data_IF_985859830434
#
_entry.id   IF_985859830434
#
_cell.length_a   1.000
_cell.length_b   1.000
_cell.length_c   1.000
_cell.angle_alpha   90.00
_cell.angle_beta   90.00
_cell.angle_gamma   90.00
#
_symmetry.space_group_name_H-M   'P 1'
#
loop_
_entity.id
_entity.type
_entity.pdbx_description
1 polymer ?
#
# COMPACT_ATOMS: atom_id res chain seq x y z
N UNK A 1 -6.59 -13.54 24.99
CA UNK A 1 -5.39 -13.43 25.08
C UNK A 1 -4.71 -11.74 24.14
N UNK A 2 -3.38 -11.28 25.19
CA UNK A 2 -3.14 -10.23 24.69
C UNK A 2 -2.34 -10.65 23.61
N UNK A 3 -2.91 -10.07 22.06
CA UNK A 3 -2.58 -10.01 20.91
C UNK A 3 -1.02 -9.23 20.40
N UNK A 4 0.17 -9.75 20.47
CA UNK A 4 1.08 -9.23 20.29
C UNK A 4 1.62 -8.82 18.60
N UNK A 5 2.34 -7.70 18.16
CA UNK A 5 2.28 -7.22 16.97
C UNK A 5 3.80 -6.87 16.33
N UNK A 6 4.32 -7.12 15.53
CA UNK A 6 5.26 -6.25 14.86
C UNK A 6 5.25 -4.98 13.58
N UNK A 7 5.53 -4.13 13.83
CA UNK A 7 5.08 -3.21 13.14
C UNK A 7 6.66 -2.47 11.91
N UNK A 8 6.16 -3.45 10.66
CA UNK A 8 7.56 -2.57 9.60
C UNK A 8 6.85 -1.56 9.30
N UNK A 9 7.75 -0.29 9.35
CA UNK A 9 7.29 1.11 9.08
C UNK A 9 6.89 1.92 10.03
N UNK A 10 7.04 2.03 11.69
CA UNK A 10 6.08 2.24 12.78
C UNK A 10 6.08 4.02 12.48
N UNK A 11 7.57 4.73 11.97
CA UNK A 11 7.22 6.04 11.76
C UNK A 11 6.23 6.71 10.92
N UNK A 12 5.81 6.02 9.75
CA UNK A 12 5.17 6.29 8.49
C UNK A 12 3.64 6.56 9.04
N UNK A 13 2.92 6.80 8.37
CA UNK A 13 1.20 7.78 8.56
C UNK A 13 0.78 5.98 8.73
N UNK A 14 0.67 5.17 8.10
CA UNK A 14 -0.08 3.88 8.63
C UNK A 14 0.96 3.28 10.07
N UNK A 15 1.70 3.35 10.11
CA UNK A 15 2.43 2.63 11.57
C UNK A 15 1.88 3.00 12.18
N UNK A 16 1.70 4.77 12.53
CA UNK A 16 1.32 5.42 13.66
C UNK A 16 0.24 5.57 13.86
N UNK A 17 -0.91 5.53 13.03
CA UNK A 17 -2.22 5.12 13.25
C UNK A 17 -2.17 3.46 13.87
N UNK A 18 -1.59 2.64 13.41
CA UNK A 18 -1.51 1.40 13.71
C UNK A 18 -1.23 1.36 15.20
N UNK A 19 -0.44 2.11 15.76
CA UNK A 19 0.06 2.64 17.50
C UNK A 19 -0.87 2.88 18.14
N UNK A 20 -1.34 3.81 17.43
CA UNK A 20 -2.89 4.41 18.02
C UNK A 20 -3.72 3.67 18.21
N UNK A 21 -4.14 2.45 17.51
CA UNK A 21 -4.63 1.61 17.14
C UNK A 21 -4.53 0.53 18.15
N UNK A 22 -3.31 0.28 18.46
CA UNK A 22 -2.51 -0.72 19.39
C UNK A 22 -2.46 -0.39 20.56
N UNK A 23 -2.12 0.64 21.34
CA UNK A 23 -2.73 1.72 22.16
C UNK A 23 -4.23 1.33 22.96
N UNK A 24 -5.21 1.63 21.96
CA UNK A 24 -6.72 1.63 22.34
C UNK A 24 -6.99 0.32 22.80
N UNK A 25 -6.47 -0.75 21.96
CA UNK A 25 -6.59 -2.10 22.14
C UNK A 25 -5.68 -2.93 23.23
N UNK A 26 -4.83 -1.91 23.69
CA UNK A 26 -3.96 -2.86 24.96
C UNK A 26 -2.55 -4.08 24.74
N UNK A 27 -2.67 -3.56 22.80
CA UNK A 27 -1.53 -4.80 22.16
C UNK A 27 -0.61 -4.55 22.60
N UNK A 28 -0.02 -5.74 22.81
CA UNK A 28 1.94 -5.70 22.59
C UNK A 28 2.23 -5.56 21.42
N UNK A 29 3.19 -4.48 21.41
CA UNK A 29 4.42 -4.16 20.23
C UNK A 29 6.03 -4.83 20.75
N UNK A 30 6.15 -6.06 19.53
CA UNK A 30 7.16 -7.08 19.93
C UNK A 30 8.34 -6.07 19.15
N UNK A 31 7.90 -5.58 18.31
CA UNK A 31 9.28 -4.96 17.27
C UNK A 31 8.48 -3.68 16.61
N UNK A 32 9.60 -2.90 16.50
CA UNK A 32 9.21 -1.74 15.61
C UNK A 32 10.28 -1.58 14.36
N UNK A 33 10.16 -1.03 13.57
CA UNK A 33 11.29 -0.85 12.36
C UNK A 33 10.49 1.08 11.90
N UNK A 34 11.92 1.37 10.97
CA UNK A 34 11.72 2.64 10.42
C UNK A 34 12.84 2.70 9.79
N UNK A 35 13.36 3.52 8.36
CA UNK A 35 14.19 4.11 8.17
C UNK A 35 15.41 4.80 8.82
N UNK A 36 15.04 6.15 8.65
CA UNK A 36 15.70 7.69 9.55
C UNK A 36 15.42 8.33 10.62
N UNK A 37 14.20 8.27 10.63
CA UNK A 37 13.48 9.05 11.96
C UNK A 37 13.60 8.41 13.46
N UNK A 38 14.74 9.19 14.14
CA UNK A 38 15.27 8.52 15.10
C UNK A 38 14.63 8.86 16.48
N UNK A 39 14.26 10.20 15.95
CA UNK A 39 13.73 10.91 16.93
C UNK A 39 12.11 10.58 17.77
N UNK A 40 11.29 10.26 16.09
CA UNK A 40 9.72 9.68 16.39
C UNK A 40 10.14 8.23 16.84
N UNK A 41 11.11 7.43 16.28
CA UNK A 41 11.41 5.84 16.58
C UNK A 41 11.80 5.75 18.20
N UNK A 42 12.35 6.51 18.90
CA UNK A 42 12.70 6.65 20.55
C UNK A 42 11.78 6.73 21.06
N UNK A 43 10.70 8.03 20.78
CA UNK A 43 9.75 8.05 21.03
C UNK A 43 8.55 6.97 21.41
N UNK A 44 8.65 6.28 20.09
CA UNK A 44 7.73 5.21 19.69
C UNK A 44 7.99 3.86 21.23
N UNK A 45 9.50 3.41 20.96
CA UNK A 45 10.51 2.78 21.83
C UNK A 45 10.06 3.07 23.29
N UNK A 46 9.98 4.41 23.90
CA UNK A 46 10.25 4.38 25.36
C UNK A 46 8.37 4.57 25.60
N UNK A 47 7.97 4.54 24.81
CA UNK A 47 6.18 4.40 25.34
C UNK A 47 5.51 3.06 25.27
N UNK A 48 6.10 2.34 23.87
CA UNK A 48 5.14 0.98 23.65
C UNK A 48 6.60 -0.50 24.38
N UNK A 49 8.14 -0.31 24.63
CA UNK A 49 8.98 -0.94 25.18
C UNK A 49 8.91 -1.90 24.24
N UNK A 50 9.25 -1.98 22.68
CA UNK A 50 9.49 -3.40 22.12
C UNK A 50 10.70 -3.86 22.73
N UNK A 51 10.53 -5.19 22.28
CA UNK A 51 12.03 -6.04 22.55
C UNK A 51 13.06 -5.89 21.49
N UNK A 52 12.17 -5.48 20.13
CA UNK A 52 13.28 -4.83 19.03
C UNK A 52 12.97 -3.92 18.38
N UNK A 53 13.65 -3.03 17.91
CA UNK A 53 13.60 -1.87 17.09
C UNK A 53 14.77 -2.06 16.24
N UNK A 54 14.39 -1.30 14.68
CA UNK A 54 15.74 -1.36 13.44
C UNK A 54 15.24 -0.43 12.92
N UNK A 55 16.30 0.31 12.40
CA UNK A 55 16.74 1.12 11.64
C UNK A 55 17.17 0.84 10.12
N UNK A 56 16.67 1.10 8.86
CA UNK A 56 17.55 0.24 7.99
C UNK A 56 18.24 1.11 7.43
N UNK A 57 18.56 2.66 7.75
CA UNK A 57 19.78 3.69 7.87
C UNK A 57 20.64 3.10 8.84
N UNK A 58 22.05 2.85 8.89
CA UNK A 58 22.87 2.03 9.67
C UNK A 58 22.79 3.77 10.86
N UNK A 59 23.39 5.07 9.96
CA UNK A 59 23.91 5.89 11.02
C UNK A 59 22.35 5.96 11.75
N UNK A 60 21.04 6.09 12.00
CA UNK A 60 20.29 6.20 12.52
C UNK A 60 20.02 5.19 13.50
N UNK A 61 20.12 4.08 13.12
CA UNK A 61 20.65 2.84 14.32
C UNK A 61 21.73 3.29 14.88
N UNK A 62 22.90 3.43 15.05
CA UNK A 62 23.78 4.19 16.33
C UNK A 62 23.21 4.98 17.01
N UNK A 63 22.70 5.83 15.99
CA UNK A 63 22.26 6.75 17.16
C UNK A 63 21.08 6.34 18.25
N UNK A 64 20.15 5.78 17.34
CA UNK A 64 19.10 5.18 18.44
C UNK A 64 20.03 4.34 19.70
N UNK A 65 20.56 3.52 19.08
CA UNK A 65 21.09 2.57 20.21
C UNK A 65 21.53 3.45 21.49
N UNK A 66 22.23 4.92 21.08
CA UNK A 66 23.17 5.28 22.12
C UNK A 66 21.78 5.89 22.66
N UNK A 67 20.80 6.86 22.14
CA UNK A 67 19.71 7.06 22.94
C UNK A 67 18.83 6.43 23.80
N UNK A 68 18.90 4.95 23.41
CA UNK A 68 18.04 3.67 24.07
C UNK A 68 18.69 3.48 25.21
N UNK A 69 20.39 3.33 25.50
CA UNK A 69 21.42 2.63 26.02
C UNK A 69 20.26 2.61 27.71
N UNK A 70 19.19 3.56 28.25
CA UNK A 70 19.07 2.90 29.52
C UNK A 70 18.14 2.17 29.32
N UNK A 71 17.38 1.75 28.39
CA UNK A 71 16.22 1.06 28.19
C UNK A 71 16.66 -0.56 27.90
N UNK A 72 15.52 -1.80 27.87
CA UNK A 72 16.07 -3.28 27.24
C UNK A 72 15.51 -3.24 25.64
N UNK A 73 15.55 -2.48 24.95
CA UNK A 73 15.62 -2.27 23.55
C UNK A 73 16.40 -2.79 22.72
N UNK A 74 16.58 -4.00 22.14
CA UNK A 74 17.92 -4.19 21.20
C UNK A 74 17.42 -3.37 20.20
N UNK A 75 18.59 -2.80 19.42
CA UNK A 75 18.71 -1.64 18.40
C UNK A 75 18.95 -3.09 17.40
N UNK A 76 18.68 -2.89 16.13
CA UNK A 76 19.44 -3.35 14.77
C UNK A 76 19.57 -2.76 13.81
N UNK A 77 20.35 -2.83 13.00
CA UNK A 77 20.47 -1.59 11.56
C UNK A 77 20.10 -2.82 10.04
N UNK A 78 19.88 -1.53 9.01
CA UNK A 78 20.33 -2.72 8.26
C UNK A 78 18.54 -3.04 7.37
N UNK A 79 18.49 -3.59 5.89
CA UNK A 79 17.27 -3.45 5.57
C UNK A 79 16.95 -5.23 5.83
N UNK A 80 18.17 -5.92 6.15
CA UNK A 80 18.00 -7.45 6.28
C UNK A 80 17.50 -7.30 8.15
N UNK A 81 17.65 -6.76 8.40
CA UNK A 81 16.76 -6.73 10.27
C UNK A 81 15.40 -7.00 10.12
N UNK A 82 14.70 -6.51 8.79
CA UNK A 82 13.30 -5.93 8.54
C UNK A 82 12.82 -7.58 8.63
N UNK A 83 13.67 -8.86 8.55
CA UNK A 83 13.21 -9.77 8.45
C UNK A 83 13.16 -10.33 9.79
N UNK A 84 14.20 -10.23 11.14
CA UNK A 84 14.36 -10.21 12.38
C UNK A 84 12.72 -9.44 13.37
N UNK A 85 12.51 -8.45 12.90
CA UNK A 85 11.27 -7.93 13.31
C UNK A 85 10.29 -8.26 12.82
N UNK A 86 9.73 -9.07 11.35
CA UNK A 86 8.81 -10.00 11.61
C UNK A 86 8.96 -10.82 11.38
N UNK A 87 9.92 -12.00 12.37
CA UNK A 87 9.69 -13.30 12.80
C UNK A 87 9.48 -13.60 13.93
N UNK A 88 9.96 -12.26 14.93
CA UNK A 88 9.86 -11.91 16.14
C UNK A 88 9.12 -13.05 16.73
N UNK A 89 9.71 -14.02 17.75
CA UNK A 89 8.38 -15.29 17.76
C UNK A 89 7.20 -14.69 18.75
N UNK A 90 7.24 -13.74 19.84
CA UNK A 90 6.42 -13.31 20.20
C UNK A 90 5.05 -12.24 19.74
N UNK A 91 5.62 -12.06 18.38
CA UNK A 91 4.46 -11.39 17.27
C UNK A 91 3.27 -12.57 16.80
N UNK A 92 2.44 -12.36 17.00
CA UNK A 92 1.29 -13.45 15.91
C UNK A 92 0.63 -12.42 14.95
N UNK A 93 1.30 -11.41 14.68
CA UNK A 93 0.16 -10.45 13.46
C UNK A 93 1.99 -9.71 13.02
N UNK A 94 1.57 -9.68 11.66
CA UNK A 94 2.72 -8.23 11.39
C UNK A 94 2.14 -7.04 10.75
N UNK A 95 1.92 -6.56 11.11
CA UNK A 95 1.80 -5.27 10.24
C UNK A 95 3.29 -4.51 8.97
N UNK A 96 2.62 -4.58 7.75
CA UNK A 96 3.66 -4.39 6.99
C UNK A 96 3.44 -2.72 6.87
N UNK A 97 3.80 -2.13 7.12
CA UNK A 97 3.66 -0.62 6.43
C UNK A 97 4.66 0.21 6.26
N UNK A 98 6.40 -0.51 5.61
CA UNK A 98 6.65 -0.55 4.73
C UNK A 98 6.38 0.56 3.12
N UNK A 99 7.40 1.34 2.92
CA UNK A 99 6.82 1.63 1.31
C UNK A 99 7.88 1.00 0.05
N UNK A 100 7.08 0.63 -0.60
CA UNK A 100 7.98 -0.12 -2.16
C UNK A 100 8.49 -1.39 -1.69
N UNK A 101 9.55 -1.92 -2.22
CA UNK A 101 9.74 -3.23 -2.84
C UNK A 101 10.11 -4.01 -1.30
N UNK A 102 11.08 -2.57 -0.25
CA UNK A 102 11.49 -2.90 0.71
C UNK A 102 11.29 -4.08 2.11
N UNK A 103 9.83 -4.25 2.08
CA UNK A 103 9.21 -5.09 2.93
C UNK A 103 8.83 -6.60 2.30
N UNK A 104 9.02 -6.83 0.86
CA UNK A 104 8.73 -7.74 0.25
C UNK A 104 9.45 -9.05 0.96
N UNK A 105 10.26 -9.06 1.30
CA UNK A 105 11.61 -10.61 1.52
C UNK A 105 11.17 -10.50 3.44
N UNK A 106 10.75 -9.28 4.01
CA UNK A 106 10.32 -9.79 5.37
C UNK A 106 9.22 -10.31 5.20
N UNK A 107 8.36 -9.82 4.43
CA UNK A 107 6.71 -10.38 4.41
C UNK A 107 6.40 -11.66 4.21
N UNK A 108 7.39 -12.16 3.32
CA UNK A 108 7.68 -13.53 2.69
C UNK A 108 8.23 -14.27 3.82
N UNK A 109 9.03 -13.99 4.60
CA UNK A 109 9.61 -14.27 5.92
C UNK A 109 8.69 -14.98 6.74
N UNK A 110 7.57 -13.64 7.52
CA UNK A 110 6.39 -13.85 8.47
C UNK A 110 5.44 -14.82 7.91
N UNK A 111 5.16 -14.85 6.48
CA UNK A 111 3.96 -15.81 5.94
C UNK A 111 4.90 -16.99 6.21
N UNK A 112 5.81 -17.57 6.01
CA UNK A 112 6.90 -18.91 6.31
C UNK A 112 6.80 -19.20 8.23
N UNK A 113 6.86 -18.60 9.01
CA UNK A 113 6.19 -18.35 10.69
C UNK A 113 4.72 -18.35 10.99
N UNK A 114 4.19 -18.50 9.72
CA UNK A 114 2.68 -18.55 9.63
C UNK A 114 1.80 -17.60 10.41
N UNK A 115 2.50 -16.13 10.43
CA UNK A 115 2.15 -15.33 10.98
C UNK A 115 0.67 -14.40 10.26
N UNK A 116 -0.10 -13.96 10.97
CA UNK A 116 -0.97 -12.99 10.38
C UNK A 116 -0.73 -11.89 9.54
N UNK A 117 -0.57 -11.55 8.59
CA UNK A 117 0.08 -10.36 7.79
C UNK A 117 -1.56 -9.06 7.54
N UNK A 118 -1.19 -8.11 8.38
CA UNK A 118 -2.05 -6.91 8.26
C UNK A 118 -1.10 -6.28 7.41
N UNK A 119 -1.58 -6.13 6.02
CA UNK A 119 -0.83 -5.82 4.78
C UNK A 119 -1.29 -4.63 4.47
N UNK A 120 -0.41 -3.32 4.56
CA UNK A 120 -0.47 -1.94 3.94
C UNK A 120 0.27 -1.36 2.95
N UNK A 121 1.32 -2.57 2.68
CA UNK A 121 2.12 -2.73 1.72
C UNK A 121 1.90 -3.20 0.31
N UNK A 122 1.17 -2.59 -0.41
CA UNK A 122 0.39 -2.52 -1.72
C UNK A 122 1.38 -3.65 -2.40
N UNK A 123 2.61 -2.51 -2.84
CA UNK A 123 4.02 -2.72 -3.88
C UNK A 123 3.92 -4.96 -3.48
N UNK A 124 3.84 -5.10 -2.12
CA UNK A 124 4.19 -6.20 -2.21
C UNK A 124 3.56 -7.17 -2.81
N UNK A 125 1.81 -6.98 -3.21
CA UNK A 125 1.12 -7.79 -3.92
C UNK A 125 1.23 -6.98 -5.51
N UNK A 126 1.28 -6.02 -5.70
CA UNK A 126 1.32 -5.16 -7.09
C UNK A 126 2.53 -6.50 -7.73
N UNK A 127 3.77 -6.07 -6.94
CA UNK A 127 4.93 -6.70 -7.70
C UNK A 127 5.37 -8.56 -7.88
N UNK A 128 4.87 -8.85 -6.77
CA UNK A 128 5.18 -9.97 -6.39
C UNK A 128 3.60 -10.68 -5.32
N UNK A 129 2.93 -10.45 -6.21
CA UNK A 129 1.38 -11.14 -5.36
C UNK A 129 1.02 -12.54 -6.03
N UNK A 130 1.40 -13.14 -6.97
CA UNK A 130 1.48 -14.73 -7.40
C UNK A 130 2.39 -15.59 -5.99
N UNK A 131 3.91 -15.04 -6.29
CA UNK A 131 4.51 -15.82 -5.51
C UNK A 131 3.95 -15.43 -3.49
N UNK A 132 3.83 -14.76 -3.46
CA UNK A 132 3.22 -14.36 -1.74
C UNK A 132 1.76 -14.63 -1.80
N UNK A 133 0.74 -14.88 -2.61
CA UNK A 133 -0.52 -15.46 -2.42
C UNK A 133 -0.05 -16.83 -2.25
N UNK A 134 0.76 -17.31 -3.12
CA UNK A 134 0.87 -19.01 -3.19
C UNK A 134 1.59 -19.37 -2.05
N UNK A 135 2.48 -18.56 -1.28
CA UNK A 135 3.24 -18.59 -0.22
C UNK A 135 2.58 -19.05 0.85
N UNK A 136 1.53 -17.77 0.85
CA UNK A 136 0.61 -17.79 2.17
C UNK A 136 -0.19 -19.14 2.16
N UNK A 137 -0.99 -19.43 1.23
CA UNK A 137 -1.38 -20.71 1.19
C UNK A 137 -0.78 -21.70 1.15
N UNK A 138 0.27 -22.03 0.87
CA UNK A 138 1.01 -23.07 1.61
C UNK A 138 1.58 -22.98 2.61
N UNK A 139 1.70 -21.95 3.25
CA UNK A 139 2.14 -21.57 4.89
C UNK A 139 0.52 -22.22 5.52
N UNK A 140 -0.70 -21.83 4.93
CA UNK A 140 -1.69 -21.15 6.01
C UNK A 140 -1.63 -19.80 6.39
N UNK A 141 -0.86 -18.97 6.21
CA UNK A 141 -0.99 -18.22 6.81
C UNK A 141 -1.66 -16.66 6.32
N UNK A 142 -2.58 -16.37 7.24
CA UNK A 142 -3.45 -15.15 6.73
C UNK A 142 -3.46 -13.74 6.40
N UNK A 143 -3.79 -13.44 5.13
CA UNK A 143 -3.28 -11.92 4.68
C UNK A 143 -4.57 -10.80 5.25
N UNK A 144 -4.68 -10.07 5.77
CA UNK A 144 -5.80 -9.56 5.87
C UNK A 144 -5.69 -7.80 5.49
N UNK A 145 -6.16 -7.41 4.60
CA UNK A 145 -5.81 -5.99 3.81
C UNK A 145 -6.16 -4.96 4.87
N UNK A 146 -5.26 -3.79 4.83
CA UNK A 146 -5.06 -2.50 5.59
C UNK A 146 -5.76 -1.01 4.68
N UNK A 147 -5.49 -1.49 3.25
CA UNK A 147 -5.79 -0.60 2.31
C UNK A 147 -7.25 -0.65 2.45
N UNK A 148 -7.48 1.00 2.16
CA UNK A 148 -9.54 1.13 2.60
C UNK A 148 -10.04 -0.09 1.67
N UNK A 149 -9.81 0.32 0.14
CA UNK A 149 -10.62 -0.63 -0.80
C UNK A 149 -10.76 -1.51 -0.52
N UNK A 150 -9.47 -2.26 -0.51
CA UNK A 150 -9.50 -3.81 0.21
C UNK A 150 -9.82 -4.11 0.87
N UNK A 151 -9.28 -3.76 2.50
CA UNK A 151 -10.60 -3.59 3.37
C UNK A 151 -12.09 -3.67 3.12
N UNK A 152 -12.51 -2.94 2.17
CA UNK A 152 -14.09 -2.60 2.26
C UNK A 152 -14.19 -4.12 1.20
N UNK A 153 -13.47 -4.65 0.22
CA UNK A 153 -14.15 -5.64 -0.43
C UNK A 153 -13.86 -7.03 0.53
N UNK A 154 -12.95 -6.99 1.39
CA UNK A 154 -12.74 -8.37 2.53
C UNK A 154 -14.11 -7.99 3.11
N UNK A 155 -14.36 -6.83 4.04
CA UNK A 155 -15.64 -7.10 4.63
C UNK A 155 -16.90 -7.48 3.82
N UNK A 156 -17.04 -7.17 2.59
CA UNK A 156 -18.18 -7.43 1.77
C UNK A 156 -18.38 -8.97 1.74
N UNK A 157 -16.66 -9.33 1.93
CA UNK A 157 -17.19 -10.80 1.05
C UNK A 157 -16.92 -11.97 2.55
N UNK A 158 -17.56 -11.32 3.41
CA UNK A 158 -17.56 -12.39 4.44
C UNK A 158 -18.82 -12.98 4.82
N UNK A 159 -19.95 -12.88 4.09
CA UNK A 159 -21.00 -14.10 3.84
C UNK A 159 -20.98 -14.37 2.97
N UNK A 160 -19.77 -14.56 1.62
CA UNK A 160 -19.54 -14.95 0.47
C UNK A 160 -18.71 -16.62 0.48
N UNK A 161 -19.89 -17.71 0.68
CA UNK A 161 -19.59 -18.78 0.72
C UNK A 161 -18.12 -19.23 -0.34
N UNK A 162 -18.61 -18.68 -1.80
CA UNK A 162 -18.17 -19.14 -3.08
C UNK A 162 -18.20 -17.61 -4.31
N UNK A 163 -16.32 -18.23 -3.95
CA UNK A 163 -15.83 -16.50 -4.86
C UNK A 163 -16.49 -16.60 -6.83
N UNK A 164 -16.92 -17.94 -7.15
CA UNK A 164 -17.55 -17.86 -8.04
C UNK A 164 -19.31 -17.43 -8.27
N UNK A 165 -19.58 -16.93 -6.95
CA UNK A 165 -20.77 -15.74 -7.23
C UNK A 165 -20.67 -14.36 -7.42
N UNK A 166 -19.46 -14.09 -7.13
CA UNK A 166 -18.65 -12.55 -7.74
C UNK A 166 -19.15 -12.03 -9.01
N UNK A 167 -19.97 -11.45 -9.26
CA UNK A 167 -19.91 -10.68 -10.84
C UNK A 167 -18.37 -10.00 -10.95
N UNK A 168 -18.44 -8.75 -10.05
CA UNK A 168 -16.68 -7.75 -10.39
C UNK A 168 -16.97 -7.53 -9.02
N UNK A 169 -15.57 -7.10 -8.52
CA UNK A 169 -15.26 -6.06 -7.66
C UNK A 169 -14.93 -4.14 -8.09
N UNK A 170 -15.59 -3.55 -7.51
CA UNK A 170 -15.61 -1.95 -7.96
C UNK A 170 -14.80 -1.64 -7.20
N UNK A 171 -13.66 -1.21 -7.31
CA UNK A 171 -12.93 -0.30 -6.77
C UNK A 171 -13.26 1.34 -6.51
N UNK A 172 -13.39 1.98 -5.56
CA UNK A 172 -13.78 3.05 -5.37
C UNK A 172 -12.60 4.26 -5.41
N UNK A 173 -12.87 5.39 -6.10
CA UNK A 173 -11.09 6.63 -5.49
C UNK A 173 -12.32 7.99 -5.56
N UNK A 174 -11.34 8.68 -4.97
CA UNK A 174 -11.54 10.03 -5.20
C UNK A 174 -11.49 10.94 -6.38
N UNK A 175 -10.85 10.68 -7.41
CA UNK A 175 -10.86 10.75 -8.68
C UNK A 175 -8.88 11.94 -8.48
N UNK A 176 -8.64 12.31 -7.30
CA UNK A 176 -7.34 12.92 -7.27
C UNK A 176 -7.87 14.47 -6.71
N UNK A 177 -6.84 15.26 -7.12
CA UNK A 177 -6.85 16.52 -6.71
C UNK A 177 -7.34 17.28 -8.37
N UNK A 178 -6.86 16.50 -9.33
CA UNK A 178 -7.11 16.76 -10.86
C UNK A 178 -8.42 16.54 -11.20
N UNK A 179 -9.24 15.85 -10.64
CA UNK A 179 -10.44 15.74 -11.20
C UNK A 179 -11.40 16.66 -11.38
N UNK A 180 -11.83 16.14 -12.65
CA UNK A 180 -12.48 16.98 -13.85
C UNK A 180 -11.83 18.38 -14.51
N UNK A 181 -10.28 18.29 -14.46
CA UNK A 181 -9.65 19.37 -15.62
C UNK A 181 -8.94 18.84 -16.27
N UNK A 182 -9.00 19.39 -17.70
CA UNK A 182 -8.72 19.00 -18.97
C UNK A 182 -7.21 18.62 -18.92
N UNK A 183 -6.67 17.90 -20.01
CA UNK A 183 -5.19 17.67 -20.30
C UNK A 183 -4.46 18.57 -20.49
N UNK A 184 -4.82 19.63 -20.85
CA UNK A 184 -3.94 21.02 -21.10
C UNK A 184 -4.16 21.78 -19.46
N UNK A 185 -4.49 21.66 -18.89
CA UNK A 185 -4.96 21.99 -17.59
C UNK A 185 -3.88 21.61 -16.69
N UNK A 186 -4.39 20.16 -16.48
CA UNK A 186 -3.14 19.32 -16.04
C UNK A 186 -1.72 19.43 -15.73
N UNK A 187 -1.19 19.26 -17.46
CA UNK A 187 0.27 19.24 -18.15
C UNK A 187 0.61 20.79 -17.07
N UNK A 188 -0.23 21.41 -16.73
CA UNK A 188 0.85 22.62 -16.29
C UNK A 188 1.10 22.46 -14.57
N UNK A 189 -0.09 21.61 -13.94
CA UNK A 189 0.15 21.45 -12.49
C UNK A 189 1.74 21.06 -11.93
N UNK A 190 1.75 22.14 -10.44
CA UNK A 190 3.05 21.74 -10.14
C UNK A 190 2.97 20.50 -9.34
N UNK A 191 4.23 20.17 -8.58
CA UNK A 191 4.17 19.51 -7.28
C UNK A 191 3.03 20.05 -5.57
N UNK A 192 3.05 21.16 -5.53
CA UNK A 192 2.41 21.64 -4.67
C UNK A 192 0.83 21.70 -5.28
N UNK A 193 0.51 21.57 -6.11
CA UNK A 193 -1.13 20.79 -6.50
C UNK A 193 -1.26 19.93 -6.89
N UNK A 194 -0.27 18.78 -6.69
CA UNK A 194 -0.29 17.46 -6.77
C UNK A 194 -0.37 16.86 -5.49
N UNK A 195 0.21 17.86 -4.52
CA UNK A 195 0.02 17.16 -3.21
C UNK A 195 -1.29 17.68 -2.44
N UNK A 196 -1.84 18.36 -3.09
CA UNK A 196 -3.29 18.60 -2.45
C UNK A 196 -4.83 17.55 -2.39
N UNK A 197 -4.33 16.54 -1.76
CA UNK A 197 -5.14 15.63 -1.65
C UNK A 197 -6.60 15.89 -1.14
N UNK A 198 -8.05 15.75 -1.34
CA UNK A 198 -9.29 16.51 -1.36
C UNK A 198 -9.58 16.04 0.00
N UNK A 199 -9.34 14.48 0.23
CA UNK A 199 -9.83 13.90 1.43
C UNK A 199 -8.99 13.16 2.36
N UNK A 200 -7.85 13.03 2.30
CA UNK A 200 -6.88 12.60 2.98
C UNK A 200 -5.62 13.31 2.94
N UNK A 201 -5.02 13.11 4.06
CA UNK A 201 -4.37 13.07 4.67
C UNK A 201 -2.27 12.05 4.55
N UNK A 202 -1.96 11.99 3.61
CA UNK A 202 -1.16 10.69 3.33
C UNK A 202 0.42 11.36 2.87
N UNK A 203 0.87 10.11 2.63
CA UNK A 203 2.48 10.62 2.43
C UNK A 203 2.71 11.28 0.82
N UNK A 204 4.06 11.78 0.63
CA UNK A 204 3.91 12.89 -0.57
C UNK A 204 3.86 11.81 -1.72
N UNK A 205 4.17 10.83 -1.54
CA UNK A 205 4.55 9.60 -3.09
C UNK A 205 3.55 8.98 -3.27
N UNK A 206 2.30 8.15 -2.44
CA UNK A 206 0.92 8.17 -2.41
C UNK A 206 0.15 8.91 -2.83
N UNK A 207 0.49 10.44 -2.65
CA UNK A 207 -0.58 11.57 -3.04
C UNK A 207 -0.30 11.88 -4.44
N UNK A 208 0.92 11.73 -4.87
CA UNK A 208 0.96 12.02 -6.34
C UNK A 208 0.60 10.75 -7.11
N UNK A 209 0.66 9.54 -6.72
CA UNK A 209 -0.20 8.18 -7.19
C UNK A 209 -1.69 8.61 -7.68
N UNK A 210 -1.76 9.26 -6.44
CA UNK A 210 -3.67 9.65 -6.31
C UNK A 210 -3.70 10.21 -7.11
N UNK A 211 -2.92 11.38 -7.76
CA UNK A 211 -3.00 12.36 -9.20
C UNK A 211 -3.22 12.06 -10.13
N UNK A 212 -2.27 11.06 -10.20
CA UNK A 212 -2.03 10.10 -11.22
C UNK A 212 -2.65 9.34 -11.86
N UNK A 213 -3.75 8.54 -11.21
CA UNK A 213 -4.83 7.74 -11.04
C UNK A 213 -3.94 6.63 -11.09
N UNK A 214 -2.54 6.54 -10.74
CA UNK A 214 -1.52 5.11 -10.64
C UNK A 214 -1.97 4.56 -9.23
N UNK A 215 -1.90 5.23 -7.95
CA UNK A 215 -2.72 4.80 -7.15
C UNK A 215 -3.88 3.45 -7.34
N UNK A 216 -4.60 3.87 -7.86
CA UNK A 216 -5.31 2.92 -8.34
C UNK A 216 -5.41 1.62 -9.04
N UNK A 217 -4.59 2.21 -10.08
CA UNK A 217 -4.17 1.11 -11.02
C UNK A 217 -3.04 -0.10 -10.25
N UNK A 218 -2.51 0.46 -9.14
CA UNK A 218 -1.71 -0.28 -8.35
C UNK A 218 -2.78 -1.34 -6.85
N UNK A 219 -4.26 -0.55 -7.40
CA UNK A 219 -4.98 -1.32 -6.27
C UNK A 219 -5.52 -1.97 -7.32
N UNK A 220 -5.96 -1.89 -8.30
CA UNK A 220 -6.51 -3.32 -8.91
C UNK A 220 -5.64 -4.18 -9.13
N UNK A 221 -4.51 -3.85 -9.48
CA UNK A 221 -3.66 -5.36 -9.64
C UNK A 221 -3.37 -5.93 -8.23
N UNK A 222 -3.35 -5.46 -7.13
CA UNK A 222 -3.70 -5.91 -5.65
C UNK A 222 -4.73 -6.53 -5.50
N UNK A 223 -5.93 -6.07 -5.88
CA UNK A 223 -7.06 -6.66 -5.62
C UNK A 223 -7.34 -7.66 -6.55
N UNK A 224 -7.09 -8.09 -8.10
CA UNK A 224 -7.11 -9.01 -8.54
C UNK A 224 -5.73 -10.39 -8.21
N UNK A 225 -4.90 -9.89 -7.24
CA UNK A 225 -4.16 -10.89 -6.34
C UNK A 225 -4.92 -11.24 -5.35
N UNK A 226 -5.14 -10.60 -4.42
CA UNK A 226 -5.77 -10.53 -2.81
C UNK A 226 -6.74 -11.62 -3.43
N UNK A 227 -7.49 -11.23 -4.09
CA UNK A 227 -9.18 -12.01 -4.20
C UNK A 227 -9.35 -13.09 -5.69
N UNK A 228 -7.93 -13.08 -6.12
CA UNK A 228 -7.72 -13.77 -7.12
C UNK A 228 -8.75 -14.26 -8.62
N UNK A 229 -9.06 -12.72 -8.74
CA UNK A 229 -9.72 -12.64 -9.86
C UNK A 229 -9.13 -11.88 -10.80
N UNK A 230 -10.11 -12.21 -12.01
CA UNK A 230 -9.13 -11.28 -13.39
C UNK A 230 -9.13 -10.36 -13.72
N UNK A 231 -8.17 -9.39 -14.77
CA UNK A 231 -8.69 -8.28 -14.70
C UNK A 231 -10.44 -7.33 -15.08
N UNK A 232 -10.76 -8.54 -15.88
CA UNK A 232 -11.90 -7.93 -16.26
C UNK A 232 -13.02 -8.06 -15.74
N UNK A 233 -12.82 -8.42 -14.28
CA UNK A 233 -14.07 -8.71 -12.92
C UNK A 233 -13.44 -7.80 -12.10
N UNK A 234 -12.37 -6.76 -11.94
CA UNK A 234 -12.19 -5.64 -11.13
C UNK A 234 -12.22 -4.22 -12.13
N UNK A 235 -13.50 -3.37 -11.33
CA UNK A 235 -13.53 -2.15 -12.23
C UNK A 235 -13.15 -0.45 -10.94
N UNK A 236 -13.02 0.40 -11.69
CA UNK A 236 -12.98 1.46 -10.81
C UNK A 236 -14.03 2.52 -11.34
N UNK A 237 -14.28 3.35 -10.27
CA UNK A 237 -15.49 4.37 -9.97
C UNK A 237 -15.10 5.21 -9.03
N UNK A 238 -15.01 6.19 -9.69
CA UNK A 238 -14.81 7.72 -9.03
C UNK A 238 -15.78 8.17 -7.94
N UNK A 239 -15.41 8.07 -6.80
CA UNK A 239 -16.43 8.41 -6.07
C UNK A 239 -16.00 9.61 -4.88
N UNK A 240 -16.34 10.59 -5.25
CA UNK A 240 -15.64 12.00 -4.98
C UNK A 240 -15.29 11.98 -2.90
N UNK A 241 -16.98 11.77 -2.47
CA UNK A 241 -16.86 11.74 -1.41
C UNK A 241 -16.10 10.98 -0.15
N UNK A 242 -15.92 10.17 -1.01
CA UNK A 242 -14.60 8.34 -0.22
C UNK A 242 -15.47 8.16 0.78
N UNK A 243 -16.95 8.47 1.24
CA UNK A 243 -17.80 7.72 1.76
C UNK A 243 -17.96 5.71 1.57
N UNK A 244 -18.28 5.41 0.36
CA UNK A 244 -18.01 4.18 -0.12
C UNK A 244 -16.71 4.15 -0.41
N UNK A 245 -16.01 2.97 0.46
CA UNK A 245 -14.64 3.17 0.30
C UNK A 245 -14.10 1.46 -0.77
N UNK A 246 -15.48 0.28 -1.34
CA UNK A 246 -15.58 -0.03 -2.41
C UNK A 246 -16.87 -1.02 -2.14
N UNK A 247 -16.91 -1.63 -3.30
CA UNK A 247 -18.03 -2.44 -3.62
C UNK A 247 -17.93 -4.11 -4.21
N UNK A 248 -18.31 -4.99 -3.58
CA UNK A 248 -19.47 -6.18 -4.92
C UNK A 248 -20.42 -6.41 -5.38
N UNK A 249 -20.18 -6.61 -6.30
CA UNK A 249 -21.14 -7.05 -7.12
C UNK A 249 -21.51 -8.49 -7.14
N UNK A 250 -22.42 -9.24 -6.96
CA UNK A 250 -22.90 -10.25 -7.22
C UNK A 250 -23.47 -10.86 -8.57
N UNK A 251 -23.04 -12.36 -8.75
CA UNK A 251 -24.27 -12.56 -9.78
C UNK A 251 -25.59 -12.30 -10.01
N UNK A 252 -26.34 -12.79 -8.82
CA UNK A 252 -27.32 -12.12 -8.59
C UNK A 252 -28.21 -10.61 -8.81
N UNK A 253 -27.23 -9.97 -8.99
CA UNK A 253 -27.25 -8.02 -9.03
C UNK A 253 -27.10 -7.68 -8.03
N UNK A 254 -27.18 -8.31 -6.79
CA UNK A 254 -27.12 -7.72 -5.68
C UNK A 254 -25.74 -7.17 -5.73
N UNK A 255 -25.32 -5.25 -4.82
CA UNK A 255 -24.16 -5.10 -4.65
C UNK A 255 -24.13 -4.92 -3.28
N UNK A 256 -23.01 -5.04 -2.68
CA UNK A 256 -22.68 -5.28 -1.41
C UNK A 256 -21.73 -3.77 -1.05
N UNK A 257 -21.89 -2.80 -0.50
CA UNK A 257 -20.64 -1.75 -0.20
C UNK A 257 -20.43 -1.41 1.54
N UNK A 258 -19.33 -1.51 1.86
CA UNK A 258 -18.53 -0.95 2.81
C UNK A 258 -18.19 0.70 2.79
N UNK A 259 -18.93 1.10 3.80
CA UNK A 259 -19.05 2.70 3.78
C UNK A 259 -18.33 3.09 5.38
N UNK A 260 -17.80 4.31 5.69
CA UNK A 260 -17.26 4.81 6.44
C UNK A 260 -16.44 5.85 6.91
N UNK A 261 -16.41 7.10 7.40
CA UNK A 261 -15.41 7.95 7.87
C UNK A 261 -14.39 7.95 7.02
N UNK A 262 -13.79 8.69 6.41
CA UNK A 262 -12.13 8.30 5.65
C UNK A 262 -11.19 8.70 6.67
N UNK A 263 -11.51 7.42 7.43
CA UNK A 263 -9.74 7.65 8.40
C UNK A 263 -9.69 5.75 8.25
N UNK A 264 -8.15 6.12 8.30
CA UNK A 264 -7.09 4.43 7.98
C UNK A 264 -7.46 3.52 9.76
N UNK A 265 -7.75 4.37 10.99
CA UNK A 265 -7.64 3.53 11.75
C UNK A 265 -9.09 2.63 11.47
N UNK A 266 -10.03 2.53 11.01
CA UNK A 266 -11.07 2.12 10.65
C UNK A 266 -10.45 0.43 9.77
N UNK A 267 -10.05 0.44 8.92
CA UNK A 267 -9.18 -0.72 8.12
C UNK A 267 -8.11 -1.25 9.37
N UNK A 268 -6.90 -0.55 9.79
CA UNK A 268 -5.92 -0.98 10.39
C UNK A 268 -6.64 -1.50 11.51
N UNK A 269 -7.83 -1.15 12.56
CA UNK A 269 -8.59 -1.99 13.81
C UNK A 269 -9.04 -2.91 13.32
N UNK A 270 -9.97 -3.30 11.95
CA UNK A 270 -10.34 -4.57 11.82
C UNK A 270 -9.62 -5.62 11.20
N UNK A 271 -8.13 -5.15 11.07
CA UNK A 271 -7.12 -6.42 10.46
C UNK A 271 -6.59 -6.60 11.90
N UNK A 272 -6.93 -6.04 12.88
CA UNK A 272 -6.04 -6.51 14.18
C UNK A 272 -7.34 -7.15 15.08
N UNK A 273 -8.27 -7.26 14.64
CA UNK A 273 -9.40 -7.54 15.62
C UNK A 273 -9.99 -9.01 14.94
N UNK A 274 -9.83 -8.66 13.63
CA UNK A 274 -10.92 -9.77 12.76
C UNK A 274 -10.71 -11.04 13.18
N UNK A 275 -11.73 -12.05 13.17
CA UNK A 275 -13.07 -11.56 12.68
C UNK A 275 -14.02 -10.69 13.64
N UNK A 276 -13.85 -10.33 14.95
CA UNK A 276 -14.10 -9.51 15.16
C UNK A 276 -14.34 -7.79 14.95
N UNK A 277 -14.87 -7.14 15.54
CA UNK A 277 -15.60 -6.13 15.50
C UNK A 277 -16.04 -5.21 16.60
N UNK A 278 -14.79 -4.64 17.00
CA UNK A 278 -14.59 -3.78 18.26
C UNK A 278 -15.11 -2.22 17.73
N UNK A 279 -14.92 -1.47 19.26
CA UNK A 279 -15.11 -0.11 18.84
C UNK A 279 -14.28 0.96 17.99
N UNK A 280 -14.70 1.58 17.57
CA UNK A 280 -13.35 2.86 16.58
C UNK A 280 -13.68 3.86 17.07
N UNK A 281 -12.87 4.82 17.62
CA UNK A 281 -12.84 5.93 18.18
C UNK A 281 -12.97 7.19 16.76
N UNK A 282 -12.97 6.70 16.01
CA UNK A 282 -12.99 7.77 14.56
C UNK A 282 -14.65 7.79 14.50
N UNK A 283 -15.24 9.09 14.39
CA UNK A 283 -16.31 9.60 14.67
C UNK A 283 -17.33 8.86 13.66
N UNK A 284 -18.43 8.37 13.90
CA UNK A 284 -19.51 7.15 13.36
C UNK A 284 -19.83 7.87 11.98
N UNK A 285 -19.87 7.43 10.79
CA UNK A 285 -20.75 7.99 9.70
C UNK A 285 -21.91 7.83 9.72
N UNK A 286 -22.41 9.96 10.13
CA UNK A 286 -23.85 10.43 9.61
C UNK A 286 -24.42 10.47 8.23
N UNK A 287 -25.12 9.30 8.14
CA UNK A 287 -25.39 9.50 6.23
C UNK A 287 -26.68 10.53 6.25
N UNK A 288 -26.91 10.74 7.48
CA UNK A 288 -28.15 12.20 6.66
C UNK A 288 -27.58 13.37 6.83
N UNK A 289 -26.21 13.91 7.24
CA UNK A 289 -25.54 15.00 7.10
C UNK A 289 -24.66 14.29 6.27
N UNK A 290 -24.40 13.98 5.55
CA UNK A 290 -23.48 13.51 4.71
C UNK A 290 -24.12 14.24 2.66
N UNK A 291 -23.18 14.93 2.12
CA UNK A 291 -23.81 15.15 1.03
C UNK A 291 -23.72 13.55 -0.02
N UNK A 292 -24.77 14.54 -0.81
CA UNK A 292 -25.32 13.57 -1.76
C UNK A 292 -23.78 12.26 -2.44
N UNK A 293 -24.58 10.79 -2.21
CA UNK A 293 -23.26 9.96 -2.87
C UNK A 293 -23.40 9.81 -4.43
N UNK A 294 -22.28 10.40 -5.24
CA UNK A 294 -21.74 9.84 -6.66
C UNK A 294 -20.69 9.48 -7.10
N UNK A 295 -21.26 9.25 -8.67
CA UNK A 295 -20.10 8.05 -9.04
C UNK A 295 -20.22 8.41 -10.31
N UNK A 296 -18.61 8.43 -11.11
CA UNK A 296 -18.43 8.46 -12.38
C UNK A 296 -17.31 7.51 -13.18
N UNK A 297 -17.25 7.48 -14.19
CA UNK A 297 -16.47 6.95 -14.67
C UNK A 297 -14.80 7.61 -14.64
N UNK A 298 -13.92 6.63 -14.43
CA UNK A 298 -12.43 7.21 -14.25
C UNK A 298 -11.87 7.81 -15.62
N UNK A 299 -11.70 9.20 -15.66
CA UNK A 299 -11.06 9.61 -16.95
C UNK A 299 -9.42 9.45 -17.34
N UNK A 300 -9.49 7.41 -18.13
CA UNK A 300 -8.25 7.22 -18.91
C UNK A 300 -7.22 7.63 -19.78
N UNK A 301 -8.56 9.00 -20.62
CA UNK A 301 -7.48 9.65 -21.58
C UNK A 301 -6.65 10.97 -20.53
N UNK A 302 -6.83 11.90 -19.70
CA UNK A 302 -6.27 12.92 -19.06
C UNK A 302 -4.91 11.70 -17.76
N UNK A 303 -5.64 10.75 -17.25
CA UNK A 303 -4.55 10.09 -16.96
C UNK A 303 -4.33 8.85 -17.09
N UNK A 304 -3.63 8.61 -17.85
CA UNK A 304 -2.93 7.46 -18.27
C UNK A 304 -2.50 6.62 -17.88
N UNK A 305 -1.88 6.54 -16.38
CA UNK A 305 -1.09 5.75 -15.30
C UNK A 305 -2.51 4.46 -14.97
N UNK A 306 -3.43 5.07 -15.21
CA UNK A 306 -4.29 4.02 -14.63
C UNK A 306 -4.12 2.82 -15.80
N UNK A 307 -4.77 3.47 -17.04
CA UNK A 307 -4.61 2.11 -18.29
C UNK A 307 -2.77 1.31 -18.28
N UNK A 308 -1.85 2.46 -17.79
CA UNK A 308 -0.54 1.43 -17.72
C UNK A 308 -0.39 0.80 -16.91
N UNK A 309 -1.37 0.74 -15.53
CA UNK A 309 -1.44 -0.10 -14.55
C UNK A 309 -2.00 -1.79 -15.34
N UNK A 310 -3.20 -1.60 -15.77
CA UNK A 310 -4.10 -1.93 -16.21
C UNK A 310 -3.47 -3.47 -17.35
N UNK A 311 -2.51 -2.38 -18.19
CA UNK A 311 -1.64 -3.32 -19.09
C UNK A 311 -0.50 -4.02 -18.80
N UNK A 312 -0.29 -3.54 -17.54
CA UNK A 312 0.89 -4.45 -16.53
C UNK A 312 0.09 -5.50 -16.30
N UNK A 313 -0.88 -5.54 -15.33
CA UNK A 313 -1.79 -6.51 -15.46
C UNK A 313 -2.55 -7.54 -16.26
N UNK A 314 -2.60 -6.89 -17.19
CA UNK A 314 -2.90 -7.81 -18.37
C UNK A 314 -1.39 -8.88 -18.58
N UNK A 315 -0.47 -8.21 -18.86
CA UNK A 315 0.69 -8.58 -19.27
C UNK A 315 1.10 -9.95 -18.18
N UNK A 316 1.16 -9.95 -16.83
CA UNK A 316 1.54 -10.52 -15.85
C UNK A 316 3.34 -10.54 -15.89
N UNK A 317 3.50 -11.69 -15.21
CA UNK A 317 4.83 -11.69 -14.88
C UNK A 317 5.19 -10.86 -13.88
N UNK A 318 7.06 -10.27 -14.77
CA UNK A 318 7.40 -9.25 -13.58
C UNK A 318 6.85 -7.82 -14.63
N UNK A 319 5.94 -7.84 -15.47
CA UNK A 319 5.13 -6.50 -15.60
C UNK A 319 5.01 -5.31 -14.65
N UNK A 320 4.14 -6.20 -13.67
CA UNK A 320 4.01 -4.97 -12.25
C UNK A 320 5.04 -4.84 -11.67
N UNK A 321 5.68 -5.50 -11.62
CA UNK A 321 7.15 -4.97 -10.75
C UNK A 321 8.09 -4.03 -11.66
N UNK A 322 8.19 -4.26 -12.72
CA UNK A 322 8.61 -3.01 -13.64
C UNK A 322 7.73 -1.66 -13.83
N UNK A 323 6.06 -1.97 -13.76
CA UNK A 323 5.49 -0.70 -13.45
C UNK A 323 5.62 0.11 -12.38
N UNK A 324 6.19 -0.57 -11.35
CA UNK A 324 6.08 -0.05 -9.87
C UNK A 324 7.40 0.44 -9.63
N UNK A 325 8.42 -0.20 -9.90
CA UNK A 325 9.94 0.40 -10.39
C UNK A 325 9.98 1.93 -11.18
N UNK A 326 9.98 1.94 -12.30
CA UNK A 326 9.71 3.00 -12.85
C UNK A 326 8.68 4.26 -12.59
N UNK A 327 7.60 3.89 -11.56
CA UNK A 327 6.84 4.76 -11.36
C UNK A 327 7.16 5.87 -9.78
N UNK A 328 7.59 4.73 -9.35
CA UNK A 328 8.41 5.06 -8.23
C UNK A 328 10.01 5.84 -8.31
N UNK A 329 10.55 6.07 -8.96
CA UNK A 329 11.61 6.69 -9.52
C UNK A 329 11.15 8.21 -10.44
N UNK A 330 10.15 7.69 -11.41
CA UNK A 330 9.31 9.05 -11.70
C UNK A 330 8.58 9.91 -10.79
N UNK A 331 7.80 9.43 -9.63
CA UNK A 331 7.55 10.22 -8.96
C UNK A 331 8.43 10.76 -8.03
N UNK A 332 9.62 10.02 -8.14
CA UNK A 332 10.72 10.72 -6.99
C UNK A 332 11.39 12.14 -7.66
N UNK A 333 11.40 12.07 -9.11
CA UNK A 333 12.01 12.94 -9.74
C UNK A 333 10.87 14.01 -9.70
N UNK A 334 9.51 13.75 -10.06
CA UNK A 334 8.54 15.10 -9.70
C UNK A 334 8.68 15.50 -8.83
N UNK A 335 8.60 14.78 -7.66
CA UNK A 335 8.88 15.57 -5.86
C UNK A 335 9.98 16.20 -5.99
N UNK A 336 11.59 16.29 -6.66
CA UNK A 336 11.91 17.19 -6.79
C UNK A 336 12.15 18.10 -7.81
N UNK A 337 11.16 17.95 -8.51
CA UNK A 337 10.91 19.03 -9.22
C UNK A 337 11.50 19.32 -10.51
N UNK A 338 11.91 17.83 -11.12
CA UNK A 338 12.78 17.85 -12.16
C UNK A 338 12.31 17.62 -12.87
N UNK A 339 10.79 16.96 -13.38
CA UNK A 339 9.62 16.56 -14.07
C UNK A 339 8.68 17.29 -14.08
N UNK A 340 7.83 17.50 -15.63
CA UNK A 340 6.39 17.75 -15.26
C UNK A 340 5.40 16.56 -14.98
N UNK A 341 4.29 17.23 -14.72
CA UNK A 341 3.54 16.08 -14.33
C UNK A 341 3.25 15.02 -15.40
N UNK A 342 3.19 14.98 -16.32
CA UNK A 342 3.19 13.56 -17.44
C UNK A 342 3.99 13.39 -17.93
N UNK A 343 5.51 13.93 -17.55
CA UNK A 343 7.15 13.00 -17.53
C UNK A 343 6.60 11.97 -16.92
N UNK A 344 5.63 11.85 -15.90
CA UNK A 344 5.84 10.78 -14.64
C UNK A 344 4.87 9.32 -15.84
N UNK A 345 4.13 9.72 -16.63
CA UNK A 345 3.38 8.60 -17.63
C UNK A 345 4.37 7.87 -18.75
N UNK A 346 4.69 9.26 -18.87
CA UNK A 346 5.92 8.89 -20.01
C UNK A 346 7.14 7.86 -19.66
N UNK A 347 7.97 8.74 -18.93
CA UNK A 347 8.82 7.16 -17.95
C UNK A 347 8.49 5.73 -17.74
N UNK A 348 7.03 6.05 -17.55
CA UNK A 348 6.99 4.52 -16.60
C UNK A 348 6.00 3.61 -18.41
N UNK A 349 6.22 4.31 -19.10
CA UNK A 349 5.44 3.90 -20.60
C UNK A 349 7.08 3.07 -21.30
N UNK A 350 7.83 4.59 -21.02
CA UNK A 350 9.08 4.22 -21.71
C UNK A 350 10.06 2.82 -21.22
N UNK A 351 10.16 2.56 -19.62
CA UNK A 351 10.73 1.60 -18.83
C UNK A 351 9.81 0.70 -19.34
N UNK A 352 8.73 0.16 -19.57
CA UNK A 352 7.75 -0.74 -19.51
C UNK A 352 7.78 -1.32 -20.88
N UNK A 353 8.20 -0.23 -21.92
CA UNK A 353 8.29 -0.86 -23.47
C UNK A 353 10.00 -1.37 -23.24
N UNK A 354 10.95 -0.81 -22.74
CA UNK A 354 12.22 -1.47 -23.22
C UNK A 354 12.80 -2.44 -22.11
N UNK A 355 12.42 -2.59 -20.69
CA UNK A 355 12.58 -4.09 -19.72
C UNK A 355 11.50 -5.04 -20.33
N UNK A 356 12.28 -6.08 -20.63
CA UNK A 356 11.33 -7.14 -20.85
C UNK A 356 10.85 -7.72 -19.83
N UNK A 357 9.60 -8.77 -20.13
CA UNK A 357 8.74 -9.05 -19.18
C UNK A 357 9.50 -10.69 -18.90
N UNK A 358 9.27 -11.44 -17.72
CA UNK A 358 9.76 -12.70 -17.57
C UNK A 358 8.44 -13.28 -16.86
N UNK A 359 8.13 -14.23 -17.61
CA UNK A 359 6.54 -14.96 -17.37
C UNK A 359 6.60 -16.10 -15.48
N UNK A 360 6.25 -16.30 -14.79
CA UNK A 360 6.24 -17.07 -13.73
C UNK A 360 7.81 -17.19 -12.85
N UNK A 361 8.07 -15.77 -12.49
CA UNK A 361 9.44 -14.98 -12.19
C UNK A 361 9.78 -15.36 -10.52
N UNK A 362 10.82 -16.07 -10.19
CA UNK A 362 11.78 -16.14 -8.89
C UNK A 362 11.58 -14.26 -8.26
N UNK A 363 11.65 -14.52 -6.96
CA UNK A 363 11.95 -13.39 -6.42
C UNK A 363 12.94 -12.42 -6.37
N UNK A 364 13.92 -12.91 -7.08
CA UNK A 364 15.19 -12.17 -7.80
C UNK A 364 15.00 -11.76 -9.04
N UNK A 365 14.30 -12.32 -10.02
CA UNK A 365 13.90 -11.50 -11.07
C UNK A 365 13.07 -10.29 -10.98
N UNK A 366 11.86 -10.94 -9.77
CA UNK A 366 11.14 -9.43 -9.51
C UNK A 366 11.91 -8.39 -9.36
N UNK A 367 12.55 -8.55 -7.87
CA UNK A 367 13.85 -7.57 -7.76
C UNK A 367 14.55 -7.26 -9.25
N UNK A 368 14.82 -7.46 -9.98
CA UNK A 368 15.99 -7.56 -10.80
C UNK A 368 15.31 -6.36 -11.80
N UNK A 369 14.07 -6.70 -12.08
CA UNK A 369 13.28 -5.88 -13.06
C UNK A 369 12.50 -4.82 -12.59
N UNK A 370 12.38 -4.43 -11.32
CA UNK A 370 12.37 -3.66 -10.76
C UNK A 370 13.27 -2.56 -10.63
N UNK A 371 14.91 -2.75 -10.28
CA UNK A 371 15.71 -2.03 -10.19
C UNK A 371 16.35 -1.69 -12.05
N UNK A 372 16.02 -2.46 -13.14
CA UNK A 372 16.00 -2.36 -14.92
C UNK A 372 15.07 -1.18 -14.67
N UNK A 373 13.97 -1.29 -14.39
CA UNK A 373 13.00 -0.02 -14.56
C UNK A 373 13.14 0.92 -13.99
N UNK A 374 13.78 1.15 -12.52
CA UNK A 374 14.36 2.56 -12.50
C UNK A 374 15.18 2.71 -13.14
N UNK A 375 16.49 2.44 -13.61
CA UNK A 375 17.77 2.70 -14.35
C UNK A 375 17.23 2.75 -15.50
N UNK A 376 16.25 2.41 -16.49
CA UNK A 376 15.59 2.78 -17.72
C UNK A 376 15.18 4.64 -17.56
N UNK A 377 14.53 4.86 -16.20
CA UNK A 377 13.88 6.01 -15.83
C UNK A 377 14.97 7.20 -16.03
N UNK A 378 16.14 6.80 -15.19
CA UNK A 378 17.25 7.53 -14.96
C UNK A 378 18.22 8.19 -15.90
N UNK A 379 18.44 6.68 -16.77
CA UNK A 379 19.22 6.89 -18.29
C UNK A 379 17.92 8.00 -19.26
N UNK A 380 16.66 7.65 -18.94
CA UNK A 380 15.64 8.83 -19.98
C UNK A 380 15.74 10.03 -19.52
N UNK A 381 15.78 10.06 -18.06
CA UNK A 381 16.20 11.64 -17.87
C UNK A 381 17.30 11.94 -17.72
N UNK A 382 18.18 11.95 -17.81
CA UNK A 382 19.87 12.20 -18.02
C UNK A 382 20.09 12.49 -19.50
N UNK A 383 19.09 11.79 -20.52
CA UNK A 383 19.53 11.78 -22.03
C UNK A 383 18.52 13.59 -22.08
N UNK A 384 17.27 13.51 -21.76
CA UNK A 384 16.55 14.83 -22.00
C UNK A 384 17.15 16.00 -21.28
N UNK A 385 18.07 16.30 -20.54
CA UNK A 385 19.16 17.29 -19.51
C UNK A 385 20.38 17.32 -20.21
N UNK A 386 20.93 16.26 -21.18
CA UNK A 386 22.38 16.45 -21.73
C UNK A 386 21.74 17.25 -23.06
#
# INVERSE_FOLDING_TARGET
MMNTISILGSTGSIGRQTLDVAEQLGLQVAALTANSNVERMEAQCRKFRPRLAVMTEEAAAKELAVRLQDTSVKVLAGTDALVDAAVIPEAETVVTAVVGMVGLKATLAAIREKKRIALANKETLVCAGELVMSEADRCGAEIVPVDSEHSAIFQCLQGCADRREIRRLILTCSGGPFRGMGRDEVGRMTRADALRHPNWTMGPKITVDCSTLMNKGLEVIEAMRLYRLPLAQVSVMVHPQSIVHSMVEFKDGAVLAQLGTPDMRLPIRYAMTYPERGENPAPPLDLLNSPPLTFSEPDRETFPCLRLAEAAAEAGGTACAILNGANEEAVRLFLAEKIGFYDISDLVAAARAAVPVTQAPSLEEILSADHAAREVVKSAFARRHS
#
